data_IF_831839756276
#
_entry.id   IF_831839756276
#
_cell.length_a   1.000
_cell.length_b   1.000
_cell.length_c   1.000
_cell.angle_alpha   90.00
_cell.angle_beta   90.00
_cell.angle_gamma   90.00
#
_symmetry.space_group_name_H-M   'P 1'
#
loop_
_entity.id
_entity.type
_entity.pdbx_description
1 polymer ?
#
# COMPACT_ATOMS: atom_id res chain seq x y z
N UNK A 1 -2.15 -17.84 -3.04
CA UNK A 1 -3.56 -16.51 -3.85
C UNK A 1 -3.89 -15.71 -2.91
N UNK A 2 -3.80 -14.41 -3.46
CA UNK A 2 -4.63 -13.77 -1.97
C UNK A 2 -5.73 -12.92 -3.22
N UNK A 3 -7.17 -13.09 -2.46
CA UNK A 3 -8.26 -12.51 -3.42
C UNK A 3 -8.39 -11.34 -2.85
N UNK A 4 -8.67 -10.38 -3.73
CA UNK A 4 -9.34 -9.32 -3.23
C UNK A 4 -11.18 -8.93 -2.52
N UNK A 5 -11.72 -8.87 -2.00
CA UNK A 5 -12.78 -8.72 -1.72
C UNK A 5 -13.87 -7.17 -1.20
N UNK A 6 -15.13 -7.42 -1.32
CA UNK A 6 -15.21 -5.66 -1.52
C UNK A 6 -17.01 -6.36 -0.61
N UNK A 7 -16.74 -6.17 0.61
CA UNK A 7 -17.71 -6.63 1.90
C UNK A 7 -18.70 -5.15 2.44
N UNK A 8 -18.03 -3.86 1.80
CA UNK A 8 -18.47 -2.43 2.41
C UNK A 8 -19.64 -1.93 1.41
N UNK A 9 -19.92 -2.18 0.62
CA UNK A 9 -21.00 -2.36 -0.22
C UNK A 9 -21.18 -2.82 -1.48
N UNK A 10 -22.31 -2.51 -2.40
CA UNK A 10 -22.85 -3.37 -3.53
C UNK A 10 -22.77 -2.20 -4.36
N UNK A 11 -22.44 -3.23 -5.88
CA UNK A 11 -22.32 -2.06 -7.15
C UNK A 11 -23.20 -1.36 -7.36
N UNK A 12 -23.58 -0.44 -8.50
CA UNK A 12 -24.43 0.03 -9.03
C UNK A 12 -25.63 -0.38 -10.21
N UNK A 13 -24.20 -1.49 -10.51
CA UNK A 13 -25.16 -1.86 -11.18
C UNK A 13 -25.19 -3.56 -11.54
N UNK A 14 -26.37 -3.65 -11.59
CA UNK A 14 -26.47 -5.69 -11.19
C UNK A 14 -26.98 -6.26 -9.73
N UNK A 15 -26.90 -4.93 -9.25
CA UNK A 15 -27.18 -5.04 -7.42
C UNK A 15 -28.57 -5.38 -7.57
N UNK A 16 -29.12 -6.92 -7.19
CA UNK A 16 -30.34 -6.77 -7.21
C UNK A 16 -30.70 -7.92 -5.46
N UNK A 17 -29.77 -8.05 -4.89
CA UNK A 17 -29.89 -8.27 -3.54
C UNK A 17 -30.65 -7.60 -2.69
N UNK A 18 -31.13 -6.40 -2.46
CA UNK A 18 -32.23 -5.78 -1.67
C UNK A 18 -33.04 -5.86 -2.10
N UNK A 19 -33.57 -6.67 -3.37
CA UNK A 19 -35.40 -7.36 -3.67
C UNK A 19 -35.19 -8.54 -2.98
N UNK A 20 -34.38 -9.31 -2.24
CA UNK A 20 -34.83 -10.56 -1.74
C UNK A 20 -34.45 -10.34 -0.65
N UNK A 21 -34.17 -9.62 0.19
CA UNK A 21 -34.04 -9.14 2.02
C UNK A 21 -32.93 -8.10 2.17
N UNK A 22 -32.93 -7.75 3.58
CA UNK A 22 -32.38 -6.73 4.18
C UNK A 22 -31.23 -6.39 3.79
N UNK A 23 -30.91 -6.52 2.57
CA UNK A 23 -29.09 -6.68 3.17
C UNK A 23 -28.21 -5.38 2.85
N UNK A 24 -29.05 -4.33 2.72
CA UNK A 24 -28.57 -2.51 3.13
C UNK A 24 -29.16 -2.06 3.89
N UNK A 25 -28.94 -1.16 4.98
CA UNK A 25 -29.39 -0.84 5.81
C UNK A 25 -30.04 0.55 5.10
N UNK A 26 -30.92 1.24 5.68
CA UNK A 26 -32.00 1.82 5.80
C UNK A 26 -31.45 3.10 6.44
N UNK A 27 -30.76 3.08 7.38
CA UNK A 27 -30.48 3.78 8.50
C UNK A 27 -28.76 4.41 8.65
N UNK A 28 -27.81 3.32 7.79
CA UNK A 28 -26.66 4.28 7.26
C UNK A 28 -26.16 4.03 5.82
N UNK A 29 -25.21 4.60 5.70
CA UNK A 29 -24.55 4.90 4.74
C UNK A 29 -23.12 4.88 4.62
N UNK A 30 -22.23 5.06 3.51
CA UNK A 30 -21.34 4.93 3.35
C UNK A 30 -20.79 6.00 2.21
N UNK A 31 -19.80 6.38 2.07
CA UNK A 31 -19.67 7.11 0.70
C UNK A 31 -20.03 6.43 -1.17
N UNK A 32 -20.39 5.33 -1.21
CA UNK A 32 -21.15 4.85 -2.38
C UNK A 32 -22.16 4.68 -1.80
N UNK A 33 -23.25 4.86 -0.84
CA UNK A 33 -24.58 4.20 -0.95
C UNK A 33 -24.83 3.82 0.45
N UNK A 34 -26.14 3.22 0.56
CA UNK A 34 -26.65 2.38 1.75
C UNK A 34 -25.42 1.59 2.45
N UNK A 35 -24.95 1.20 3.21
CA UNK A 35 -24.43 0.59 4.39
C UNK A 35 -24.75 -1.17 3.73
N UNK A 36 -23.59 -2.03 3.44
CA UNK A 36 -24.48 -3.39 4.11
C UNK A 36 -25.05 -3.59 5.53
N UNK A 37 -26.01 -4.24 5.57
CA UNK A 37 -26.51 -4.35 6.76
C UNK A 37 -26.17 -5.47 7.77
N UNK A 38 -25.15 -4.99 8.41
CA UNK A 38 -24.21 -6.20 9.36
C UNK A 38 -24.64 -6.22 10.67
N UNK A 39 -26.10 -5.97 10.73
CA UNK A 39 -26.94 -5.96 12.13
C UNK A 39 -27.81 -7.53 11.95
N UNK A 40 -28.18 -7.49 10.62
CA UNK A 40 -28.76 -8.58 10.00
C UNK A 40 -27.94 -10.09 9.89
N UNK A 41 -28.38 -11.12 11.07
CA UNK A 41 -27.56 -12.31 11.16
C UNK A 41 -27.54 -12.86 9.65
N UNK A 42 -28.30 -12.91 8.85
CA UNK A 42 -28.15 -13.63 7.75
C UNK A 42 -27.45 -12.94 6.82
N UNK A 43 -27.25 -11.87 6.56
CA UNK A 43 -26.71 -10.34 5.77
C UNK A 43 -25.38 -11.40 6.16
N UNK A 44 -24.98 -10.93 7.34
CA UNK A 44 -23.41 -11.20 8.16
C UNK A 44 -23.31 -12.31 7.97
N UNK A 45 -23.98 -13.91 8.19
CA UNK A 45 -23.91 -15.29 7.23
C UNK A 45 -23.23 -14.97 6.31
N UNK A 46 -23.87 -14.54 5.09
CA UNK A 46 -23.98 -14.56 3.37
C UNK A 46 -22.05 -13.65 3.67
N UNK A 47 -21.59 -12.64 4.24
CA UNK A 47 -20.29 -12.67 3.68
C UNK A 47 -19.20 -13.65 4.40
N UNK A 48 -19.62 -13.80 5.41
CA UNK A 48 -18.86 -15.06 6.21
C UNK A 48 -18.66 -16.47 5.60
N UNK A 49 -19.75 -16.50 5.23
CA UNK A 49 -20.15 -17.79 4.62
C UNK A 49 -19.31 -17.48 2.78
N UNK A 50 -19.03 -16.53 2.16
CA UNK A 50 -18.48 -16.15 1.26
C UNK A 50 -16.78 -16.26 1.14
N UNK A 51 -16.89 -15.55 2.28
CA UNK A 51 -14.93 -15.77 2.71
C UNK A 51 -14.55 -17.11 2.88
N UNK A 52 -15.22 -18.03 3.38
CA UNK A 52 -15.01 -19.00 3.54
C UNK A 52 -15.10 -19.92 2.19
N UNK A 53 -15.86 -19.92 1.39
CA UNK A 53 -16.09 -20.16 0.16
C UNK A 53 -14.83 -19.83 -1.07
N UNK A 54 -14.58 -18.75 -1.01
CA UNK A 54 -12.58 -18.79 -1.50
C UNK A 54 -11.64 -19.42 -0.89
N UNK A 55 -11.67 -19.23 0.22
CA UNK A 55 -10.57 -20.34 1.12
C UNK A 55 -10.85 -21.71 1.15
N UNK A 56 -12.14 -22.39 1.46
CA UNK A 56 -12.06 -23.47 1.35
C UNK A 56 -12.16 -24.35 -0.01
N UNK A 57 -13.64 -23.45 -0.62
CA UNK A 57 -13.53 -24.35 -1.81
C UNK A 57 -12.71 -24.35 -2.82
N UNK A 58 -12.35 -22.75 -3.02
CA UNK A 58 -11.54 -22.41 -4.13
C UNK A 58 -10.17 -22.47 -4.23
N UNK A 59 -9.61 -22.71 -2.41
CA UNK A 59 -8.19 -22.99 -2.38
C UNK A 59 -7.85 -21.50 -2.53
N UNK A 60 -8.28 -20.21 -2.53
CA UNK A 60 -7.41 -19.38 -1.91
C UNK A 60 -6.89 -18.98 -0.43
N UNK A 61 -5.75 -18.15 -0.55
CA UNK A 61 -4.56 -18.72 0.42
C UNK A 61 -5.56 -17.77 1.86
N UNK A 62 -6.36 -16.34 1.48
CA UNK A 62 -6.17 -15.13 1.59
C UNK A 62 -7.24 -13.95 1.19
N UNK A 63 -7.61 -13.22 2.34
CA UNK A 63 -8.38 -12.70 1.40
C UNK A 63 -7.80 -10.78 2.06
N UNK A 64 -7.35 -9.87 0.94
CA UNK A 64 -7.53 -8.60 1.28
C UNK A 64 -9.13 -8.01 1.23
N UNK A 65 -9.22 -7.33 2.38
CA UNK A 65 -10.26 -7.18 2.56
C UNK A 65 -10.57 -5.30 2.00
N UNK A 66 -11.17 -5.02 1.03
CA UNK A 66 -11.30 -3.59 0.71
C UNK A 66 -11.85 -3.04 1.40
N UNK A 67 -11.39 -1.59 1.82
CA UNK A 67 -11.80 -0.01 2.59
C UNK A 67 -12.59 -0.54 3.57
N UNK A 68 -11.81 -1.33 4.24
CA UNK A 68 -12.80 -1.58 5.99
C UNK A 68 -13.12 -0.58 7.20
N UNK A 69 -13.01 0.35 6.74
CA UNK A 69 -13.24 1.82 7.32
C UNK A 69 -14.63 2.04 7.42
N UNK A 70 -15.24 1.59 6.19
CA UNK A 70 -16.13 1.73 5.55
C UNK A 70 -16.94 0.68 5.87
N UNK A 71 -17.35 -0.27 6.31
CA UNK A 71 -18.11 -1.28 7.15
C UNK A 71 -18.68 -0.98 8.47
N UNK A 72 -20.01 -0.50 8.38
CA UNK A 72 -20.73 -0.07 9.62
C UNK A 72 -21.12 -0.80 10.64
N UNK A 73 -20.32 -1.37 11.25
CA UNK A 73 -20.65 -2.79 12.57
C UNK A 73 -21.10 -1.95 13.66
N UNK A 74 -22.14 -2.00 14.23
CA UNK A 74 -22.28 -1.37 15.73
C UNK A 74 -22.54 -2.79 16.68
N UNK A 75 -22.55 -4.07 16.06
CA UNK A 75 -22.11 -5.19 16.78
C UNK A 75 -21.62 -5.40 17.84
N UNK A 76 -21.96 -5.59 18.99
CA UNK A 76 -20.98 -6.12 20.11
C UNK A 76 -19.56 -6.64 19.56
N UNK A 77 -19.95 -7.95 18.73
CA UNK A 77 -18.80 -8.45 17.52
C UNK A 77 -18.46 -8.50 16.47
N UNK A 78 -17.34 -7.05 16.26
CA UNK A 78 -17.28 -6.46 15.01
C UNK A 78 -17.19 -7.41 13.79
N UNK A 79 -17.65 -7.63 12.68
CA UNK A 79 -17.55 -8.54 11.37
C UNK A 79 -16.24 -9.24 11.53
N UNK A 80 -15.23 -8.30 11.41
CA UNK A 80 -14.01 -8.56 11.23
C UNK A 80 -13.09 -9.01 12.11
N UNK A 81 -13.27 -9.06 13.23
CA UNK A 81 -13.01 -9.74 14.62
C UNK A 81 -14.25 -11.42 14.43
N UNK A 82 -14.74 -11.61 13.94
CA UNK A 82 -15.63 -12.90 13.54
C UNK A 82 -14.91 -13.15 12.53
N UNK A 83 -15.15 -12.81 11.32
CA UNK A 83 -14.43 -13.28 10.34
C UNK A 83 -12.74 -13.77 10.40
N UNK A 84 -11.91 -12.72 11.33
CA UNK A 84 -10.49 -13.71 11.89
C UNK A 84 -10.61 -14.97 12.66
N UNK A 85 -12.09 -15.01 13.42
CA UNK A 85 -11.82 -16.27 14.29
C UNK A 85 -12.26 -17.38 13.36
N UNK A 86 -13.34 -17.27 11.86
CA UNK A 86 -13.51 -18.32 11.47
C UNK A 86 -12.37 -18.51 10.20
N UNK A 87 -11.76 -17.77 9.81
CA UNK A 87 -10.42 -18.04 9.53
C UNK A 87 -9.17 -19.19 9.90
N UNK A 88 -9.06 -18.30 11.34
CA UNK A 88 -8.25 -19.53 11.91
C UNK A 88 -8.66 -20.71 12.35
N UNK A 89 -9.87 -20.82 12.51
CA UNK A 89 -10.72 -22.06 12.36
C UNK A 89 -10.54 -23.14 11.24
N UNK A 90 -10.94 -21.94 10.43
CA UNK A 90 -10.41 -23.02 8.84
C UNK A 90 -9.42 -23.37 8.25
N UNK A 91 -8.73 -22.30 8.76
CA UNK A 91 -6.54 -22.73 8.68
C UNK A 91 -6.45 -24.24 9.21
N UNK A 92 -7.19 -24.14 10.69
CA UNK A 92 -6.53 -25.40 11.19
C UNK A 92 -7.29 -26.25 10.78
N UNK A 93 -8.40 -26.17 10.51
CA UNK A 93 -9.19 -27.63 9.05
C UNK A 93 -8.89 -28.24 8.21
N UNK A 94 -8.43 -27.06 7.39
CA UNK A 94 -7.99 -27.64 5.84
C UNK A 94 -5.94 -27.44 6.45
N UNK A 95 -5.30 -27.27 7.22
CA UNK A 95 -3.70 -27.62 7.46
C UNK A 95 -2.90 -27.15 6.97
N UNK A 96 -3.33 -25.43 6.62
CA UNK A 96 -2.92 -24.16 5.95
C UNK A 96 -2.90 -23.25 6.12
N UNK A 97 -2.09 -22.06 6.02
CA UNK A 97 -2.08 -20.91 6.73
C UNK A 97 -3.41 -20.30 5.89
N UNK A 98 -3.98 -19.46 6.03
CA UNK A 98 -4.92 -18.59 5.76
C UNK A 98 -4.81 -17.31 6.34
N UNK A 99 -5.04 -16.20 5.47
CA UNK A 99 -4.51 -14.56 5.92
C UNK A 99 -5.97 -13.80 5.62
N UNK A 100 -5.92 -12.37 6.46
CA UNK A 100 -6.69 -11.44 6.00
C UNK A 100 -5.78 -10.38 6.30
N UNK A 101 -5.93 -9.50 5.23
CA UNK A 101 -5.09 -8.25 4.97
C UNK A 101 -6.22 -7.28 4.95
N UNK A 102 -6.52 -6.35 5.22
CA UNK A 102 -7.40 -5.13 5.53
C UNK A 102 -6.67 -4.02 5.06
N UNK A 103 -7.56 -3.07 3.91
CA UNK A 103 -7.06 -1.96 3.73
C UNK A 103 -7.82 -0.68 4.50
N UNK A 104 -7.01 -0.36 4.98
CA UNK A 104 -8.15 1.25 5.88
C UNK A 104 -6.83 2.42 6.02
N UNK A 105 -7.36 3.77 5.91
CA UNK A 105 -6.54 4.72 5.56
C UNK A 105 -7.10 5.64 7.33
N UNK A 106 -6.82 4.92 7.96
CA UNK A 106 -7.58 5.29 9.70
C UNK A 106 -6.05 5.20 10.38
N UNK A 107 -5.40 4.26 9.76
CA UNK A 107 -3.94 3.62 10.78
C UNK A 107 -4.48 3.28 12.39
N UNK A 108 -5.41 2.84 12.39
CA UNK A 108 -5.76 2.03 13.56
C UNK A 108 -5.84 0.44 13.64
N UNK A 109 -3.97 0.64 14.80
CA UNK A 109 -3.62 -0.79 14.43
C UNK A 109 -4.93 -2.44 15.27
N UNK A 110 -5.66 -1.54 16.08
CA UNK A 110 -7.27 -2.62 16.59
C UNK A 110 -6.51 -3.34 15.57
N UNK A 111 -6.86 -3.33 14.10
CA UNK A 111 -7.47 -4.49 13.11
C UNK A 111 -5.93 -5.30 13.04
N UNK A 112 -4.42 -5.52 13.61
CA UNK A 112 -3.75 -6.18 13.62
C UNK A 112 -3.13 -6.65 15.11
N UNK A 113 -3.85 -6.05 16.04
CA UNK A 113 -3.90 -6.24 17.53
C UNK A 113 -4.40 -8.08 17.31
N UNK A 114 -3.72 -8.32 18.56
CA UNK A 114 -4.50 -9.78 19.24
C UNK A 114 -5.54 -9.29 19.46
N UNK A 115 -6.51 -10.53 19.62
CA UNK A 115 -7.67 -10.70 19.72
C UNK A 115 -7.38 -10.70 21.68
N UNK A 116 -6.99 -11.08 21.97
CA UNK A 116 -6.85 -11.34 23.72
C UNK A 116 -6.77 -9.83 24.11
N UNK A 117 -5.67 -9.18 23.23
CA UNK A 117 -5.76 -7.42 23.61
C UNK A 117 -6.53 -6.51 23.27
N UNK A 118 -8.09 -7.00 22.99
CA UNK A 118 -8.72 -5.99 22.26
C UNK A 118 -8.76 -5.75 20.99
N UNK A 119 -8.05 -6.35 20.14
CA UNK A 119 -7.90 -5.99 18.24
C UNK A 119 -8.87 -7.24 17.76
N UNK A 120 -8.72 -6.93 16.65
CA UNK A 120 -9.57 -7.64 15.65
C UNK A 120 -9.21 -9.37 15.39
N UNK A 121 -7.20 -9.31 15.26
CA UNK A 121 -6.54 -10.32 15.54
C UNK A 121 -6.49 -10.60 13.79
N UNK A 122 -6.88 -9.82 12.94
CA UNK A 122 -6.29 -9.95 11.38
C UNK A 122 -4.97 -10.04 11.10
N UNK A 123 -4.74 -10.60 9.82
CA UNK A 123 -3.07 -10.84 9.36
C UNK A 123 -2.12 -9.75 9.40
N UNK A 124 -2.27 -8.93 8.92
CA UNK A 124 -1.43 -7.66 8.62
C UNK A 124 -2.74 -6.45 8.19
N UNK A 125 -1.77 -5.56 7.49
CA UNK A 125 -2.79 -4.21 7.31
C UNK A 125 -1.54 -3.35 6.24
N UNK A 126 -2.51 -2.89 5.02
CA UNK A 126 -1.91 -1.45 4.12
C UNK A 126 -1.49 -0.56 5.22
N UNK A 127 -0.40 -0.12 4.80
CA UNK A 127 0.22 1.38 5.29
C UNK A 127 0.46 2.46 4.39
N UNK A 128 -0.42 2.81 3.79
CA UNK A 128 -0.96 4.69 3.00
C UNK A 128 0.48 5.67 3.73
N UNK A 129 0.64 5.93 4.70
CA UNK A 129 1.61 6.79 5.37
C UNK A 129 3.30 6.13 4.53
N UNK A 130 3.50 5.36 4.60
CA UNK A 130 5.07 4.76 4.24
C UNK A 130 4.67 5.28 2.35
N UNK A 131 3.77 4.69 1.73
CA UNK A 131 4.10 5.28 0.51
C UNK A 131 3.90 6.77 0.31
N UNK A 132 2.82 7.38 0.75
CA UNK A 132 2.33 8.57 1.32
C UNK A 132 4.39 9.55 1.47
N UNK A 133 5.13 9.09 2.36
CA UNK A 133 6.34 9.66 2.87
C UNK A 133 7.43 9.45 1.78
N UNK A 134 7.41 7.92 1.27
CA UNK A 134 8.05 7.90 0.00
C UNK A 134 7.82 9.02 -1.25
N UNK A 135 6.76 8.81 -1.30
CA UNK A 135 6.52 9.31 -2.61
C UNK A 135 6.85 10.92 -2.73
N UNK A 136 6.38 11.72 -1.26
CA UNK A 136 6.77 13.08 -1.27
C UNK A 136 8.57 12.85 -1.48
N UNK A 137 8.90 11.89 -0.86
CA UNK A 137 10.22 12.20 -0.52
C UNK A 137 11.38 11.88 -2.01
N UNK A 138 10.44 11.43 -2.97
CA UNK A 138 11.17 11.20 -4.46
C UNK A 138 10.25 12.01 -5.48
N UNK A 139 9.58 12.61 -5.01
CA UNK A 139 8.90 13.76 -5.87
C UNK A 139 8.71 14.98 -5.84
N UNK A 140 8.74 15.51 -4.38
CA UNK A 140 8.44 16.70 -4.18
C UNK A 140 6.59 16.90 -4.30
N UNK A 141 5.89 16.36 -4.34
CA UNK A 141 4.74 16.54 -4.31
C UNK A 141 3.80 16.96 -3.03
N UNK A 142 3.29 17.58 -2.84
CA UNK A 142 2.42 18.04 -1.42
C UNK A 142 1.30 18.51 -1.91
N UNK A 143 0.63 18.04 -2.94
CA UNK A 143 -0.94 18.23 -3.22
C UNK A 143 -1.46 17.05 -2.45
N UNK A 144 -2.93 17.60 -2.16
CA UNK A 144 -3.91 16.72 -1.25
C UNK A 144 -3.58 15.65 0.22
N UNK A 145 -3.36 14.33 -0.28
CA UNK A 145 -3.33 13.90 0.82
C UNK A 145 -1.62 13.34 1.10
N UNK A 146 -1.12 14.52 0.28
CA UNK A 146 0.48 14.37 0.80
C UNK A 146 0.82 15.47 1.54
N UNK A 147 0.04 16.48 1.68
CA UNK A 147 0.69 17.96 1.51
C UNK A 147 1.42 17.77 3.40
N UNK A 148 0.93 17.20 3.78
CA UNK A 148 1.37 16.80 5.56
C UNK A 148 3.00 15.86 5.66
N UNK A 149 3.84 15.23 4.63
CA UNK A 149 4.78 14.76 3.95
C UNK A 149 5.67 15.02 4.08
N UNK A 150 5.87 16.46 3.76
CA UNK A 150 7.13 17.16 2.93
C UNK A 150 8.15 17.04 3.54
N UNK A 151 9.14 16.80 4.58
CA UNK A 151 10.23 15.99 5.44
C UNK A 151 10.46 14.86 4.98
N UNK A 152 11.75 14.22 5.10
CA UNK A 152 11.86 13.00 5.62
C UNK A 152 11.89 12.35 7.20
N UNK A 153 11.76 13.33 7.71
CA UNK A 153 10.89 13.44 8.88
C UNK A 153 9.99 12.40 8.96
N UNK A 154 8.67 12.12 8.48
CA UNK A 154 7.76 11.69 7.99
C UNK A 154 7.73 10.15 7.36
N UNK A 155 8.75 9.98 6.49
CA UNK A 155 9.79 8.55 6.33
C UNK A 155 10.23 8.19 7.13
N UNK A 156 10.69 8.69 7.99
CA UNK A 156 11.57 8.19 9.28
C UNK A 156 10.79 7.62 10.28
N UNK A 157 9.61 8.44 10.24
CA UNK A 157 8.48 8.21 11.49
C UNK A 157 7.88 6.56 10.87
N UNK A 158 7.60 6.97 9.91
CA UNK A 158 6.83 5.73 8.88
C UNK A 158 7.46 4.56 8.98
N UNK A 159 8.53 4.77 8.53
CA UNK A 159 9.81 3.31 8.85
C UNK A 159 10.24 2.87 10.13
N UNK A 160 10.09 3.59 10.90
CA UNK A 160 10.57 3.12 12.38
C UNK A 160 9.65 2.90 13.80
N UNK A 161 8.28 3.12 12.74
CA UNK A 161 6.94 3.40 13.98
C UNK A 161 5.56 2.41 13.38
N UNK A 162 5.61 2.85 11.91
CA UNK A 162 4.64 1.98 11.23
C UNK A 162 3.72 2.44 10.15
N UNK A 163 3.41 4.14 10.99
CA UNK A 163 2.51 4.81 10.85
C UNK A 163 3.15 6.37 10.90
N UNK A 164 2.93 7.42 10.15
CA UNK A 164 3.18 8.70 10.30
C UNK A 164 1.80 9.41 11.07
N UNK A 165 0.62 9.28 10.91
CA UNK A 165 -0.39 9.63 11.88
C UNK A 165 -0.85 8.73 12.25
N UNK A 166 -0.08 9.09 13.72
CA UNK A 166 -0.68 8.07 14.81
C UNK A 166 -1.33 8.78 16.52
N UNK A 167 -2.11 9.46 15.87
CA UNK A 167 -2.77 10.32 17.03
C UNK A 167 -2.35 11.85 16.60
N UNK A 168 -1.76 11.89 15.14
CA UNK A 168 -1.15 13.15 14.67
C UNK A 168 -2.21 14.15 14.06
N UNK A 169 -2.44 15.80 13.71
CA UNK A 169 -3.21 15.59 13.27
C UNK A 169 -3.20 15.80 11.35
N UNK A 170 -4.09 15.76 10.90
CA UNK A 170 -4.46 15.45 9.50
C UNK A 170 -4.78 16.55 8.57
N UNK A 171 -3.68 17.53 7.85
CA UNK A 171 -4.44 18.53 7.12
C UNK A 171 -5.43 18.37 6.40
N UNK A 172 -5.68 17.56 5.90
CA UNK A 172 -6.56 17.53 4.52
C UNK A 172 -7.96 16.58 5.81
N UNK A 173 -7.72 15.85 6.87
CA UNK A 173 -9.01 15.64 7.21
C UNK A 173 -9.63 16.64 8.54
N UNK A 174 -8.72 17.29 8.34
CA UNK A 174 -8.93 18.55 9.64
C UNK A 174 -8.86 18.00 11.20
N UNK A 175 -8.51 17.25 11.06
CA UNK A 175 -8.42 16.54 12.86
C UNK A 175 -7.28 15.56 12.98
N UNK A 176 -7.35 15.16 14.34
CA UNK A 176 -6.42 14.29 14.60
C UNK A 176 -6.73 12.84 14.33
N UNK A 177 -6.31 11.78 13.53
CA UNK A 177 -5.91 10.32 13.19
C UNK A 177 -4.90 9.32 13.74
N UNK A 178 -5.18 8.34 12.77
CA UNK A 178 -3.86 7.30 13.81
C UNK A 178 -4.12 6.85 15.09
N UNK A 179 -3.66 6.17 15.71
CA UNK A 179 -3.52 5.32 16.92
C UNK A 179 -1.40 4.86 16.87
N UNK A 180 -0.98 5.27 17.76
CA UNK A 180 0.03 4.50 18.00
C UNK A 180 0.21 2.87 17.80
N UNK A 181 1.55 2.29 16.83
CA UNK A 181 1.07 0.48 17.22
C UNK A 181 2.34 0.16 18.22
N UNK A 182 1.45 -0.65 18.92
CA UNK A 182 2.02 -1.42 19.84
C UNK A 182 3.78 -1.95 19.76
N UNK A 183 4.68 -1.43 20.17
CA UNK A 183 6.38 -1.99 19.72
C UNK A 183 6.38 -3.70 19.66
N UNK A 184 5.77 -4.39 20.83
CA UNK A 184 5.47 -5.98 20.37
C UNK A 184 4.90 -6.49 19.25
N UNK A 185 3.61 -5.53 18.46
CA UNK A 185 3.37 -6.09 17.31
C UNK A 185 4.40 -6.19 16.29
N UNK A 186 4.87 -7.69 15.33
CA UNK A 186 5.57 -7.84 13.95
C UNK A 186 5.55 -7.01 13.49
N UNK A 187 6.95 -6.36 12.68
CA UNK A 187 6.65 -4.95 11.43
C UNK A 187 6.14 -5.89 10.32
N UNK A 188 6.43 -6.90 10.07
CA UNK A 188 5.58 -7.62 8.66
C UNK A 188 4.39 -7.35 8.66
N UNK A 189 3.46 -7.20 9.85
CA UNK A 189 1.86 -7.25 9.70
C UNK A 189 1.59 -6.06 8.90
N UNK A 190 2.66 -4.81 8.60
CA UNK A 190 2.32 -3.36 7.88
C UNK A 190 2.76 -4.25 6.56
N UNK A 191 2.01 -3.90 5.13
CA UNK A 191 1.93 -4.16 3.85
C UNK A 191 2.61 -2.72 3.17
N UNK A 192 3.66 -2.51 2.88
CA UNK A 192 3.79 -1.09 2.29
C UNK A 192 3.88 -1.55 0.72
N UNK A 193 4.29 -0.22 -0.19
CA UNK A 193 4.31 -0.27 -1.21
C UNK A 193 4.71 1.13 -1.64
N UNK A 194 5.62 1.24 -2.75
CA UNK A 194 6.12 2.46 -3.38
C UNK A 194 5.07 2.98 -4.73
N UNK A 195 4.19 2.36 -4.98
CA UNK A 195 3.06 2.00 -5.85
C UNK A 195 1.98 0.69 -5.53
N UNK A 196 0.43 1.59 -5.65
CA UNK A 196 -0.50 0.00 -6.18
C UNK A 196 -1.52 1.08 -6.99
N UNK A 197 -2.40 0.35 -7.25
CA UNK A 197 -3.68 0.93 -8.27
C UNK A 197 -4.27 1.93 -7.72
N UNK A 198 -4.54 2.13 -6.08
CA UNK A 198 -5.07 3.47 -6.14
C UNK A 198 -4.44 4.63 -6.20
N UNK A 199 -2.99 4.98 -5.46
CA UNK A 199 -2.66 5.63 -6.39
C UNK A 199 -2.06 6.10 -7.18
N UNK A 200 -2.00 5.17 -8.01
CA UNK A 200 -2.09 5.71 -9.85
C UNK A 200 -3.50 6.00 -10.12
N UNK A 201 -4.26 4.56 -10.08
CA UNK A 201 -5.93 4.83 -10.44
C UNK A 201 -6.66 6.50 -10.20
N UNK A 202 -5.90 6.84 -9.29
CA UNK A 202 -6.45 8.41 -8.57
C UNK A 202 -6.13 9.00 -8.95
N UNK A 203 -4.63 9.32 -9.85
CA UNK A 203 -4.34 10.35 -10.21
C UNK A 203 -5.24 10.56 -11.71
N UNK A 204 -5.24 11.95 -12.71
CA UNK A 204 -6.27 12.61 -13.71
C UNK A 204 -5.99 11.29 -14.27
N UNK A 205 -4.28 11.15 -15.23
CA UNK A 205 -3.83 10.26 -16.54
C UNK A 205 -3.85 8.94 -15.77
N UNK A 206 -3.50 8.50 -14.43
CA UNK A 206 -2.93 7.07 -14.03
C UNK A 206 -1.62 6.65 -14.50
N UNK A 207 -1.08 8.16 -14.31
CA UNK A 207 0.37 8.45 -14.37
C UNK A 207 1.35 7.45 -13.24
N UNK A 208 2.10 6.93 -13.66
CA UNK A 208 2.99 5.83 -12.87
C UNK A 208 3.80 6.63 -12.23
N UNK A 209 4.66 6.45 -11.12
CA UNK A 209 5.46 6.99 -10.45
C UNK A 209 6.78 7.67 -11.04
N UNK A 210 6.86 6.54 -12.08
CA UNK A 210 8.42 6.78 -12.94
C UNK A 210 8.12 7.71 -14.24
N UNK A 211 6.87 8.49 -14.31
CA UNK A 211 6.42 9.10 -15.33
C UNK A 211 7.29 10.71 -14.45
N UNK A 212 7.60 10.61 -13.43
CA UNK A 212 7.96 12.11 -12.94
C UNK A 212 9.04 11.69 -12.04
N UNK A 213 9.70 11.00 -11.87
CA UNK A 213 11.05 10.68 -11.14
C UNK A 213 12.33 10.05 -12.50
N UNK A 214 13.73 10.16 -11.98
CA UNK A 214 14.38 9.12 -12.97
C UNK A 214 14.46 7.56 -12.21
N UNK A 215 15.78 6.90 -13.30
CA UNK A 215 15.64 5.80 -12.42
C UNK A 215 16.38 5.31 -11.53
N UNK A 216 17.16 6.51 -10.98
CA UNK A 216 18.12 6.18 -9.75
C UNK A 216 16.67 6.46 -8.40
N UNK A 217 15.85 7.42 -8.82
CA UNK A 217 15.14 7.45 -7.44
C UNK A 217 14.01 6.32 -7.74
N UNK A 218 13.79 5.70 -8.82
CA UNK A 218 12.94 4.52 -9.02
C UNK A 218 14.04 3.25 -8.23
N UNK A 219 14.80 3.16 -8.32
CA UNK A 219 15.86 2.57 -7.47
C UNK A 219 15.84 2.79 -6.11
N UNK A 220 15.74 3.67 -6.04
CA UNK A 220 15.71 3.76 -4.14
C UNK A 220 14.37 3.47 -3.88
N UNK A 221 13.13 3.84 -4.64
CA UNK A 221 11.62 3.44 -4.00
C UNK A 221 12.03 1.88 -3.99
N UNK A 222 12.34 1.06 -4.57
CA UNK A 222 12.27 -0.07 -4.91
C UNK A 222 13.29 -0.81 -3.58
N UNK A 223 14.80 -0.17 -3.22
CA UNK A 223 15.59 -0.25 -1.89
C UNK A 223 14.79 -0.26 -0.83
N UNK A 224 14.03 1.02 -0.57
CA UNK A 224 13.27 1.58 0.78
C UNK A 224 12.28 0.41 0.77
N UNK A 225 11.37 0.19 -0.41
CA UNK A 225 10.56 -0.93 -0.26
C UNK A 225 10.88 -2.51 0.08
N UNK A 226 11.43 -2.59 -0.15
CA UNK A 226 11.80 -4.24 -0.26
C UNK A 226 12.54 -4.61 0.98
N UNK A 227 14.01 -3.59 1.32
CA UNK A 227 14.99 -3.96 2.06
C UNK A 227 14.37 -3.14 3.65
N UNK A 228 13.51 -2.31 3.24
CA UNK A 228 12.47 -1.79 4.49
C UNK A 228 11.87 -2.91 5.09
N UNK A 229 11.49 -2.61 6.45
CA UNK A 229 11.09 -3.65 7.77
C UNK A 229 9.84 -4.59 7.73
N UNK A 230 8.78 -3.78 6.55
CA UNK A 230 7.70 -4.11 6.11
C UNK A 230 7.35 -5.35 5.58
N UNK A 231 6.07 -5.63 5.22
CA UNK A 231 5.75 -6.53 4.21
C UNK A 231 5.50 -5.91 2.57
N UNK A 232 6.95 -5.79 1.80
CA UNK A 232 6.44 -5.06 0.36
C UNK A 232 5.60 -5.66 -0.15
N UNK A 233 4.98 -5.43 -1.06
CA UNK A 233 3.57 -5.45 -1.50
C UNK A 233 4.43 -4.68 -3.23
N UNK A 234 4.42 -5.39 -4.34
CA UNK A 234 4.59 -4.56 -5.24
C UNK A 234 3.39 -4.39 -6.78
N UNK A 235 3.19 -3.44 -7.06
CA UNK A 235 2.67 -3.59 -8.16
C UNK A 235 3.27 -3.61 -9.61
N UNK A 236 2.09 -4.40 -10.31
CA UNK A 236 2.15 -5.13 -11.54
C UNK A 236 2.81 -4.01 -12.79
N UNK A 237 4.42 -4.31 -12.71
CA UNK A 237 5.10 -3.43 -13.99
C UNK A 237 6.30 -2.77 -13.19
N UNK A 238 5.71 -2.08 -12.00
CA UNK A 238 6.79 -1.44 -11.00
C UNK A 238 8.53 -1.87 -11.09
N UNK A 239 8.62 -3.29 -11.17
CA UNK A 239 9.59 -3.97 -11.14
C UNK A 239 10.57 -3.84 -12.47
N UNK A 240 10.23 -3.46 -13.58
CA UNK A 240 10.80 -2.74 -14.45
C UNK A 240 10.84 -1.38 -15.08
N UNK A 241 10.10 -0.71 -13.81
CA UNK A 241 9.58 0.79 -14.08
C UNK A 241 8.57 1.05 -15.64
N UNK A 242 7.51 -0.03 -15.35
CA UNK A 242 6.78 0.17 -16.59
C UNK A 242 6.53 1.41 -16.80
N UNK A 243 6.03 2.39 -18.29
CA UNK A 243 5.80 3.39 -18.65
C UNK A 243 4.25 3.34 -18.61
N UNK A 244 3.57 2.70 -18.61
CA UNK A 244 2.31 1.85 -19.10
C UNK A 244 1.56 2.67 -18.20
N UNK A 245 0.52 3.70 -17.99
CA UNK A 245 -0.24 4.03 -17.12
C UNK A 245 -1.45 3.03 -16.43
N UNK A 246 -1.76 3.48 -15.47
CA UNK A 246 -2.94 2.75 -14.78
C UNK A 246 -4.37 3.32 -15.19
N UNK A 247 -5.17 3.95 -15.30
CA UNK A 247 -5.90 4.85 -15.88
C UNK A 247 -7.66 3.88 -15.16
N UNK A 248 -8.17 4.87 -14.93
CA UNK A 248 -9.49 4.63 -14.25
C UNK A 248 -10.04 3.51 -15.19
N UNK A 249 -10.83 2.84 -15.61
CA UNK A 249 -11.73 2.73 -16.65
C UNK A 249 -12.94 1.81 -16.06
N UNK A 250 -14.26 1.77 -17.16
CA UNK A 250 -15.32 0.81 -16.78
C UNK A 250 -16.10 1.01 -17.92
N UNK A 251 -17.04 -0.52 -18.01
CA UNK A 251 -17.70 -0.56 -19.04
C UNK A 251 -19.38 -1.22 -18.40
N UNK A 252 -19.89 -0.19 -18.16
CA UNK A 252 -21.18 -0.42 -17.73
C UNK A 252 -22.22 -0.29 -18.55
N UNK A 253 -22.88 -0.91 -19.11
CA UNK A 253 -23.64 -1.16 -19.88
C UNK A 253 -25.23 -0.21 -19.97
N UNK A 254 -25.30 0.38 -18.64
CA UNK A 254 -25.88 1.57 -18.27
C UNK A 254 -25.27 2.84 -19.43
N UNK A 255 -26.12 3.47 -20.06
CA UNK A 255 -25.38 5.02 -20.67
C UNK A 255 -25.24 6.02 -20.02
N UNK A 256 -26.41 5.90 -19.01
CA UNK A 256 -26.41 7.37 -18.19
C UNK A 256 -25.67 6.75 -16.84
N UNK A 257 -25.33 5.76 -16.37
CA UNK A 257 -24.59 5.41 -15.35
C UNK A 257 -23.21 5.90 -15.80
N UNK A 258 -22.55 5.34 -17.40
CA UNK A 258 -21.43 5.46 -17.73
C UNK A 258 -21.03 6.88 -17.77
N UNK A 259 -21.74 7.81 -18.24
CA UNK A 259 -22.00 9.09 -18.64
C UNK A 259 -21.37 10.17 -16.72
N UNK A 260 -22.62 9.76 -16.09
CA UNK A 260 -22.69 10.01 -14.56
C UNK A 260 -21.01 9.66 -13.95
N UNK A 261 -20.09 8.44 -13.92
CA UNK A 261 -19.04 8.51 -13.77
C UNK A 261 -18.00 9.27 -14.56
N UNK A 262 -18.63 9.08 -15.78
CA UNK A 262 -17.23 10.30 -16.68
C UNK A 262 -17.33 11.57 -16.41
N UNK A 263 -18.76 12.65 -16.41
CA UNK A 263 -18.74 13.06 -15.66
C UNK A 263 -18.09 13.75 -13.88
N UNK A 264 -19.20 12.95 -12.97
CA UNK A 264 -18.44 13.20 -11.54
C UNK A 264 -16.77 12.63 -11.70
N UNK A 265 -16.04 11.93 -12.22
CA UNK A 265 -14.65 11.62 -12.66
C UNK A 265 -13.62 13.20 -13.00
N UNK A 266 -13.83 13.56 -14.14
CA UNK A 266 -13.81 15.02 -14.83
C UNK A 266 -14.19 16.40 -13.33
N UNK A 267 -15.76 16.29 -13.41
CA UNK A 267 -15.49 16.92 -11.91
C UNK A 267 -15.01 17.38 -10.40
N UNK A 268 -14.71 15.98 -10.40
CA UNK A 268 -13.40 15.57 -9.37
C UNK A 268 -12.34 16.71 -9.36
N UNK A 269 -11.61 16.04 -10.50
CA UNK A 269 -10.20 16.68 -10.62
C UNK A 269 -10.05 18.26 -11.33
N UNK A 270 -11.32 18.50 -12.12
CA UNK A 270 -11.61 20.04 -12.26
C UNK A 270 -11.49 21.19 -11.06
N UNK A 271 -12.14 20.62 -10.14
CA UNK A 271 -11.69 20.90 -8.12
C UNK A 271 -10.82 20.61 -8.11
N UNK A 272 -9.97 19.85 -8.17
CA UNK A 272 -8.24 20.01 -7.72
C UNK A 272 -7.53 20.75 -8.58
N UNK A 273 -7.83 21.24 -9.45
CA UNK A 273 -6.96 22.14 -10.44
C UNK A 273 -6.51 22.06 -12.13
N UNK A 274 -7.36 20.54 -12.06
CA UNK A 274 -6.62 19.84 -13.43
C UNK A 274 -7.38 20.07 -14.39
N UNK A 275 -6.93 20.59 -16.07
CA UNK A 275 -7.53 20.53 -17.14
C UNK A 275 -8.97 18.97 -17.27
N UNK A 276 -10.10 19.71 -17.79
CA UNK A 276 -10.66 18.35 -18.20
C UNK A 276 -9.83 17.50 -19.41
N UNK A 277 -9.53 17.96 -20.14
CA UNK A 277 -9.01 17.05 -20.90
C UNK A 277 -7.88 16.39 -20.52
N UNK A 278 -7.39 16.34 -19.47
CA UNK A 278 -6.44 15.70 -19.05
C UNK A 278 -6.78 14.13 -18.24
N UNK A 279 -8.06 14.03 -18.43
CA UNK A 279 -8.40 13.13 -17.59
C UNK A 279 -9.43 11.96 -18.57
N UNK A 280 -8.86 10.66 -19.01
CA UNK A 280 -9.69 10.07 -20.30
C UNK A 280 -11.23 9.69 -19.31
N UNK A 281 -11.93 9.54 -20.83
CA UNK A 281 -12.93 9.23 -20.36
C UNK A 281 -12.87 7.37 -19.59
N UNK A 282 -13.72 7.25 -18.92
CA UNK A 282 -13.45 6.01 -18.47
C UNK A 282 -14.50 5.24 -19.21
N UNK A 283 -15.40 5.47 -19.87
CA UNK A 283 -16.04 4.44 -20.52
C UNK A 283 -15.31 3.94 -22.00
N UNK A 284 -14.38 4.71 -22.50
CA UNK A 284 -13.94 4.71 -23.88
C UNK A 284 -13.16 3.27 -23.57
N UNK A 285 -13.00 2.07 -24.67
CA UNK A 285 -12.64 0.80 -24.83
C UNK A 285 -10.80 1.66 -25.20
N UNK A 286 -10.74 2.53 -25.41
CA UNK A 286 -8.89 2.96 -25.26
C UNK A 286 -8.37 3.15 -24.10
N UNK A 287 -9.03 3.65 -22.79
CA UNK A 287 -8.47 4.00 -21.89
C UNK A 287 -8.25 2.57 -21.14
N UNK A 288 -9.11 1.38 -20.88
CA UNK A 288 -8.62 0.25 -21.17
C UNK A 288 -7.66 -0.49 -21.20
N UNK A 289 -7.80 -0.06 -22.97
CA UNK A 289 -6.32 -0.57 -23.89
C UNK A 289 -5.15 0.18 -23.39
N UNK A 290 -4.92 1.64 -23.46
CA UNK A 290 -3.73 2.26 -22.87
C UNK A 290 -3.30 2.01 -21.35
N UNK A 291 -4.36 0.96 -20.61
CA UNK A 291 -3.75 0.45 -19.13
C UNK A 291 -3.34 -1.17 -18.71
N UNK A 292 -2.92 -1.32 -20.49
CA UNK A 292 -1.94 -2.81 -20.51
C UNK A 292 -0.58 -3.18 -20.67
N UNK A 293 0.44 -3.52 -19.59
CA UNK A 293 1.34 -3.03 -19.53
C UNK A 293 1.76 -3.58 -21.04
N UNK A 294 3.29 -2.99 -21.27
CA UNK A 294 4.03 -3.45 -22.93
C UNK A 294 5.10 -4.27 -22.06
N UNK A 295 5.05 -5.44 -22.80
CA UNK A 295 6.17 -6.45 -22.25
C UNK A 295 7.16 -6.09 -22.95
N UNK A 296 7.86 -5.58 -24.00
CA UNK A 296 8.82 -5.31 -24.81
C UNK A 296 9.59 -4.16 -24.36
N UNK A 297 9.08 -3.64 -23.16
CA UNK A 297 9.93 -2.47 -22.40
C UNK A 297 11.27 -3.05 -21.35
N UNK A 298 10.72 -4.39 -21.19
CA UNK A 298 12.03 -5.54 -20.75
C UNK A 298 13.07 -5.90 -21.36
N UNK A 299 13.02 -5.37 -22.75
CA UNK A 299 14.24 -5.23 -23.88
C UNK A 299 15.08 -3.93 -23.49
N UNK A 300 14.72 -3.19 -22.91
CA UNK A 300 14.59 -1.76 -22.58
C UNK A 300 15.93 -1.59 -21.66
N UNK A 301 17.83 -1.51 -21.84
CA UNK A 301 18.86 -1.33 -20.88
C UNK A 301 18.14 -0.60 -19.75
N UNK A 302 17.93 0.36 -19.23
CA UNK A 302 16.96 0.81 -17.91
C UNK A 302 15.81 -0.02 -17.56
N UNK A 303 15.20 -0.76 -18.03
CA UNK A 303 14.03 -1.46 -17.51
C UNK A 303 14.52 -3.04 -17.42
N UNK A 304 15.80 -3.13 -17.81
CA UNK A 304 16.85 -4.34 -17.32
C UNK A 304 17.13 -4.70 -16.18
N UNK A 305 18.03 -3.62 -16.26
CA UNK A 305 18.47 -3.08 -15.32
C UNK A 305 17.66 -2.84 -14.14
N UNK A 306 16.67 -2.32 -13.91
CA UNK A 306 15.77 -1.88 -12.40
C UNK A 306 15.54 -3.41 -12.42
N UNK A 307 14.92 -4.34 -13.11
CA UNK A 307 14.46 -6.03 -12.80
C UNK A 307 15.57 -6.40 -11.88
N UNK A 308 17.28 -6.53 -12.88
CA UNK A 308 17.69 -7.12 -11.81
C UNK A 308 18.21 -6.63 -10.46
N UNK A 309 17.93 -5.21 -10.31
CA UNK A 309 17.70 -4.60 -8.60
C UNK A 309 16.42 -5.12 -8.02
N UNK A 310 15.67 -5.40 -8.76
CA UNK A 310 14.36 -5.98 -8.06
C UNK A 310 14.54 -7.37 -8.09
N UNK A 311 14.84 -8.60 -8.70
CA UNK A 311 15.54 -9.85 -8.09
C UNK A 311 16.54 -9.71 -6.66
N UNK A 312 17.42 -9.06 -7.05
CA UNK A 312 18.56 -8.72 -5.76
C UNK A 312 18.32 -8.20 -4.89
N UNK A 313 17.65 -7.18 -4.26
CA UNK A 313 17.04 -7.06 -3.17
C UNK A 313 15.84 -8.57 -2.64
N UNK A 314 15.05 -9.11 -3.42
CA UNK A 314 14.18 -10.16 -3.09
C UNK A 314 14.94 -11.15 -2.63
N UNK A 315 16.40 -11.61 -3.36
CA UNK A 315 17.75 -12.39 -2.89
C UNK A 315 18.07 -12.07 -1.19
N UNK A 316 18.68 -10.62 -1.35
CA UNK A 316 19.12 -10.15 -0.47
C UNK A 316 17.97 -10.64 0.89
N UNK A 317 16.66 -10.18 0.73
CA UNK A 317 15.58 -10.26 1.82
C UNK A 317 15.29 -11.68 1.78
N UNK A 318 15.67 -12.62 1.14
CA UNK A 318 15.42 -14.18 1.30
C UNK A 318 16.58 -14.98 1.99
N UNK A 319 17.79 -14.56 1.87
CA UNK A 319 19.04 -15.13 2.45
C UNK A 319 19.86 -13.89 3.55
N UNK A 320 19.12 -13.14 4.28
CA UNK A 320 19.68 -12.09 5.15
C UNK A 320 18.39 -11.94 5.95
N UNK A 321 18.77 -12.61 7.31
CA UNK A 321 17.82 -12.64 8.73
C UNK A 321 17.56 -11.26 8.82
N UNK A 322 18.71 -10.49 8.84
CA UNK A 322 18.59 -8.97 9.40
C UNK A 322 17.52 -8.21 8.87
N UNK A 323 17.57 -8.39 7.49
CA UNK A 323 16.45 -7.84 6.59
C UNK A 323 14.98 -8.25 6.79
N UNK A 324 15.15 -9.35 7.95
CA UNK A 324 13.78 -9.92 8.11
C UNK A 324 13.70 -9.88 9.53
N UNK A 325 14.38 -9.05 10.35
CA UNK A 325 13.82 -9.35 11.31
C UNK A 325 12.68 -8.18 11.68
N UNK A 326 11.79 -8.82 12.23
CA UNK A 326 9.82 -8.16 12.82
C UNK A 326 10.44 -6.91 13.61
N UNK A 327 11.01 -6.71 14.84
CA UNK A 327 10.85 -5.96 15.83
C UNK A 327 10.91 -4.54 15.59
N UNK A 328 10.30 -3.43 15.88
CA UNK A 328 10.32 -2.04 15.87
C UNK A 328 11.59 -1.28 16.81
N UNK A 329 11.92 -2.38 17.85
CA UNK A 329 13.00 -2.21 18.92
C UNK A 329 14.26 -2.21 18.21
N UNK A 330 14.31 -3.16 17.04
CA UNK A 330 15.24 -2.61 16.36
C UNK A 330 15.81 -1.65 15.31
N UNK A 331 14.61 -0.58 15.70
CA UNK A 331 14.84 0.36 14.33
C UNK A 331 15.27 1.88 14.84
N UNK A 332 15.83 2.46 13.77
CA UNK A 332 16.11 3.83 14.15
C UNK A 332 16.47 4.18 12.81
N UNK A 333 16.02 5.64 12.64
CA UNK A 333 16.24 6.58 11.53
C UNK A 333 17.13 7.33 11.91
N UNK A 334 18.23 8.24 11.34
CA UNK A 334 18.69 9.60 11.22
C UNK A 334 18.38 10.02 9.21
N UNK A 335 17.90 11.64 9.49
CA UNK A 335 17.56 12.00 8.46
C UNK A 335 18.71 13.48 8.09
N UNK A 336 18.46 13.95 7.07
CA UNK A 336 18.90 15.63 6.62
C UNK A 336 17.96 16.27 5.85
N UNK A 337 17.11 17.12 5.85
CA UNK A 337 16.03 17.62 4.93
C UNK A 337 16.82 18.72 4.03
N UNK A 338 18.39 19.24 4.13
CA UNK A 338 18.65 20.16 3.47
C UNK A 338 19.53 19.23 2.52
N UNK A 339 20.02 18.72 3.10
CA UNK A 339 20.97 18.05 1.82
C UNK A 339 20.62 16.61 1.50
N UNK A 340 19.03 16.33 2.00
CA UNK A 340 18.42 15.28 0.92
C UNK A 340 18.89 13.76 1.46
N UNK A 341 19.29 13.58 2.41
CA UNK A 341 19.62 12.12 2.86
C UNK A 341 18.65 11.43 4.04
N UNK A 342 18.74 10.20 4.13
CA UNK A 342 17.91 9.09 4.58
C UNK A 342 18.97 8.08 5.40
N UNK A 343 18.96 7.49 6.34
CA UNK A 343 19.24 6.51 6.93
C UNK A 343 18.51 5.57 7.81
N UNK A 344 18.16 4.44 7.40
CA UNK A 344 16.92 3.65 8.68
C UNK A 344 18.54 2.28 8.62
N UNK A 345 18.60 2.33 9.94
CA UNK A 345 19.48 1.27 10.56
C UNK A 345 18.28 0.07 11.30
N UNK A 346 18.77 -1.36 11.23
CA UNK A 346 17.96 -2.50 11.17
C UNK A 346 19.26 -3.34 11.89
N UNK A 347 19.43 -3.19 13.11
CA UNK A 347 19.74 -4.09 13.97
C UNK A 347 21.76 -3.80 13.49
N UNK A 348 22.38 -4.94 13.06
CA UNK A 348 23.46 -5.00 12.07
C UNK A 348 23.74 -4.50 10.77
N UNK A 349 22.59 -3.92 9.90
CA UNK A 349 22.04 -3.83 9.12
C UNK A 349 21.70 -1.85 8.55
N UNK A 350 22.26 -1.03 7.68
CA UNK A 350 21.41 0.29 7.57
C UNK A 350 21.12 0.15 6.15
N UNK A 351 19.94 0.93 5.10
CA UNK A 351 19.73 1.67 4.38
C UNK A 351 20.33 3.06 4.26
N UNK A 352 20.77 3.30 3.28
CA UNK A 352 21.08 5.01 2.91
C UNK A 352 20.44 5.29 1.89
N UNK A 353 19.67 6.49 1.67
CA UNK A 353 19.42 6.98 0.42
C UNK A 353 19.83 8.11 0.68
N UNK A 354 20.11 8.43 -0.87
CA UNK A 354 20.33 10.26 -0.98
C UNK A 354 19.08 10.60 -2.40
N UNK A 355 18.47 11.32 -1.90
CA UNK A 355 17.44 11.93 -2.59
C UNK A 355 17.93 13.07 -2.92
N UNK A 356 18.85 13.76 -2.36
CA UNK A 356 19.92 14.76 -3.26
C UNK A 356 20.80 14.61 -4.24
N UNK A 357 21.23 15.80 -5.14
CA UNK A 357 21.72 15.79 -5.70
C UNK A 357 23.23 15.47 -6.14
N UNK A 358 24.01 16.13 -4.56
CA UNK A 358 25.08 16.02 -4.33
C UNK A 358 25.63 14.60 -3.79
N UNK A 359 26.89 14.31 -4.14
CA UNK A 359 27.52 13.23 -3.77
C UNK A 359 27.56 13.34 -2.36
N UNK A 360 27.29 11.60 -1.17
CA UNK A 360 26.81 11.43 0.17
C UNK A 360 28.27 10.53 0.21
N UNK A 361 28.86 11.13 1.45
CA UNK A 361 29.51 9.67 1.72
C UNK A 361 29.06 8.69 2.70
N UNK A 362 29.32 7.33 2.50
CA UNK A 362 29.15 6.32 3.30
C UNK A 362 29.41 6.04 4.89
N UNK A 363 29.42 6.05 5.79
CA UNK A 363 29.30 5.44 7.12
C UNK A 363 30.57 4.61 7.13
N UNK A 364 31.78 5.18 7.73
CA UNK A 364 33.42 4.59 8.10
C UNK A 364 32.67 3.05 8.90
N UNK A 365 33.29 1.84 8.52
CA UNK A 365 33.54 0.62 9.38
C UNK A 365 32.07 0.04 9.16
N UNK A 366 31.55 -0.06 7.86
CA UNK A 366 30.60 -0.69 6.90
C UNK A 366 30.70 -1.37 5.91
N UNK A 367 30.26 -2.52 5.43
CA UNK A 367 30.84 -3.42 3.97
C UNK A 367 29.32 -2.77 3.63
N UNK A 368 29.51 -2.59 1.99
CA UNK A 368 28.64 -2.26 0.93
C UNK A 368 28.25 -3.78 0.69
N UNK A 369 26.87 -4.03 0.89
CA UNK A 369 26.16 -5.36 0.48
C UNK A 369 25.63 -5.00 -0.53
N UNK A 370 25.08 -4.14 -1.23
CA UNK A 370 24.32 -4.00 -2.46
C UNK A 370 24.33 -2.00 -2.38
N UNK A 371 24.63 -1.61 -3.85
CA UNK A 371 24.62 -0.16 -4.09
C UNK A 371 23.66 -0.12 -5.51
N UNK A 372 23.51 1.05 -5.64
CA UNK A 372 22.76 1.73 -6.80
C UNK A 372 23.45 2.97 -7.53
N UNK A 373 24.82 3.36 -6.92
CA UNK A 373 25.71 4.09 -7.02
C UNK A 373 27.29 3.14 -7.89
N UNK A 374 27.47 4.13 -9.21
CA UNK A 374 28.56 3.61 -9.47
C UNK A 374 29.83 3.37 -8.93
N UNK A 375 29.91 4.04 -7.88
CA UNK A 375 31.38 4.09 -6.46
C UNK A 375 30.17 3.30 -5.62
N UNK A 376 31.26 2.62 -5.02
CA UNK A 376 30.46 2.13 -3.92
C UNK A 376 31.58 2.34 -2.78
N UNK A 377 31.51 3.44 -2.53
CA UNK A 377 32.53 4.24 -1.45
C UNK A 377 31.55 5.34 -0.86
N UNK A 378 30.88 6.18 -2.21
CA UNK A 378 30.06 7.11 -2.32
C UNK A 378 28.82 7.19 -3.16
N UNK A 379 27.49 7.79 -2.74
CA UNK A 379 26.43 8.04 -3.42
C UNK A 379 26.52 8.94 -3.80
N UNK A 380 26.19 8.77 -5.37
CA UNK A 380 25.96 9.72 -5.85
C UNK A 380 24.70 10.33 -5.76
N UNK A 381 23.87 11.08 -6.42
CA UNK A 381 22.85 11.69 -6.18
C UNK A 381 21.67 10.52 -6.95
N UNK A 382 20.44 10.17 -6.20
CA UNK A 382 19.46 9.65 -6.72
C UNK A 382 19.99 8.36 -6.36
N UNK A 383 20.33 7.83 -5.38
CA UNK A 383 21.15 6.40 -5.15
C UNK A 383 20.97 5.70 -3.76
N UNK A 384 21.03 4.76 -3.17
CA UNK A 384 20.90 3.80 -2.62
C UNK A 384 21.73 3.10 -1.73
N UNK A 385 22.44 2.53 -1.03
CA UNK A 385 22.56 0.97 -0.28
C UNK A 385 22.15 0.53 0.55
N UNK A 386 22.65 -0.75 0.79
CA UNK A 386 22.43 -1.51 1.78
C UNK A 386 23.79 -1.79 2.17
N UNK A 387 23.98 -1.61 3.48
CA UNK A 387 25.12 -1.85 4.40
C UNK A 387 25.22 -2.63 5.65
N UNK A 388 26.33 -3.19 5.80
CA UNK A 388 26.22 -4.50 7.14
C UNK A 388 27.37 -3.94 8.14
N UNK A 389 27.37 -3.56 9.31
CA UNK A 389 28.80 -3.57 10.19
C UNK A 389 30.00 -4.00 9.66
N UNK A 390 30.74 -4.03 9.42
CA UNK A 390 32.23 -4.76 9.32
C UNK A 390 32.51 -5.49 10.49
N UNK A 391 33.04 -6.48 10.51
CA UNK A 391 33.12 -7.56 11.20
C UNK A 391 32.14 -8.13 12.06
N UNK A 392 31.32 -8.39 11.76
CA UNK A 392 29.76 -9.24 12.54
C UNK A 392 29.39 -10.59 11.39
N UNK A 393 30.03 -11.45 11.85
CA UNK A 393 29.66 -12.60 10.60
C UNK A 393 28.71 -13.20 11.04
#
# INVERSE_FOLDING_TARGET
MIQDVVYNHLGPSGSYLPRFGPYLSDTTANIWGASVNLVEPEVRRYILDNAQLWMRDYHIDGLRLDSVQALVDPSKKHLLQELAEKTDQLSLSVGRPLTLIPESDLNDPKLITPRSEGGFGLTAQWSDDFHHALHVALTGETTGYYADFASLGTLAKAATKGFFHDGTYSSIRGRNVGYPIDPDIPTWRLVVFSENHDQIGNRPAGDRMGASVDHGQQSIAAVLTLAGPFTPMLFMGEEWGASTPWQFFTSYPDPELGRAVTEGRIGKFARMGWHPDAVPDPQDPATFSRSKLDWSELDGIEHAALLALYRELIRLRRTMPELTDSRFGALSAEFDDESGWFRLARGAMSIVANFGESPLGLPAGQDVVLTTSANPCVLGGHSAAILRRSGIA
#
